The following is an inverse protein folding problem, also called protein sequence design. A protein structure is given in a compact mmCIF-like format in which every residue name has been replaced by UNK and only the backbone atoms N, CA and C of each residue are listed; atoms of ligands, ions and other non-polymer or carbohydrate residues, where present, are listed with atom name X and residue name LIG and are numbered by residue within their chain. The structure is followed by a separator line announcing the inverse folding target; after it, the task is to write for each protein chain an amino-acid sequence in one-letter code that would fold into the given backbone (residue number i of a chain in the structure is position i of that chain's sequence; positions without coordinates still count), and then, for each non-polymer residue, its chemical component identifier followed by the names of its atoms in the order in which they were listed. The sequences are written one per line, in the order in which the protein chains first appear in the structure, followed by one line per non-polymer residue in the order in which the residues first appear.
data_IF_584403873698
#
_entry.id   IF_584403873698
#
_cell.length_a   1.000
_cell.length_b   1.000
_cell.length_c   1.000
_cell.angle_alpha   90.00
_cell.angle_beta   90.00
_cell.angle_gamma   90.00
#
_symmetry.space_group_name_H-M   'P 1'
#
loop_
_entity.id
_entity.type
_entity.pdbx_description
1 polymer ?
#
# COMPACT_ATOMS: atom_id res chain seq x y z
N UNK A 1 30.94 50.31 -47.08
CA UNK A 1 32.57 51.76 -47.23
C UNK A 1 33.16 51.62 -46.10
N UNK A 2 34.36 51.28 -46.50
CA UNK A 2 36.21 51.28 -46.04
C UNK A 2 36.07 50.32 -45.04
N UNK A 3 36.47 49.06 -44.69
CA UNK A 3 37.73 48.68 -45.23
C UNK A 3 38.97 49.33 -44.27
N UNK A 4 39.66 48.07 -43.83
CA UNK A 4 40.89 48.64 -43.50
C UNK A 4 40.99 47.41 -42.63
N UNK A 5 42.54 46.37 -43.81
CA UNK A 5 43.21 45.16 -43.11
C UNK A 5 44.18 45.63 -42.48
N UNK A 6 45.34 45.34 -41.80
CA UNK A 6 46.55 44.96 -41.67
C UNK A 6 47.03 43.94 -41.24
N UNK A 7 48.04 42.97 -41.51
CA UNK A 7 48.45 41.71 -41.04
C UNK A 7 49.70 42.12 -39.92
N UNK A 8 50.34 41.05 -39.16
CA UNK A 8 51.44 41.24 -38.72
C UNK A 8 52.06 39.88 -37.74
N UNK A 9 52.93 38.67 -38.71
CA UNK A 9 53.67 37.97 -38.33
C UNK A 9 54.94 37.99 -37.33
N UNK A 10 54.59 37.17 -36.64
CA UNK A 10 56.13 36.43 -36.38
C UNK A 10 56.44 35.66 -35.06
N UNK A 11 56.49 34.45 -35.34
CA UNK A 11 57.81 33.81 -34.28
C UNK A 11 57.65 33.52 -32.50
N UNK A 12 57.50 32.34 -32.53
CA UNK A 12 58.15 31.70 -31.75
C UNK A 12 58.18 31.53 -29.95
N UNK A 13 57.41 30.42 -29.36
CA UNK A 13 58.18 29.29 -28.21
C UNK A 13 57.57 28.30 -28.07
N UNK A 14 58.54 27.46 -28.17
CA UNK A 14 57.97 26.13 -27.58
C UNK A 14 57.74 26.19 -25.98
N UNK A 15 57.38 26.14 -25.25
CA UNK A 15 57.06 25.71 -24.08
C UNK A 15 56.21 24.20 -23.99
N UNK A 16 56.59 23.27 -23.98
CA UNK A 16 56.00 22.02 -23.37
C UNK A 16 55.85 22.15 -21.92
N UNK A 17 54.81 22.03 -21.51
CA UNK A 17 53.70 21.47 -19.88
C UNK A 17 52.89 21.25 -20.33
N UNK A 18 53.20 19.70 -19.83
CA UNK A 18 52.80 18.29 -19.87
C UNK A 18 51.45 18.79 -18.48
N UNK A 19 50.11 19.35 -18.56
CA UNK A 19 49.32 19.41 -17.37
C UNK A 19 48.96 18.19 -17.08
N UNK A 20 48.97 17.91 -15.85
CA UNK A 20 48.51 16.26 -15.09
C UNK A 20 47.39 16.00 -15.43
N UNK A 21 46.65 14.92 -16.07
CA UNK A 21 45.12 14.56 -15.42
C UNK A 21 45.30 14.63 -14.08
N UNK A 22 44.77 15.17 -13.31
CA UNK A 22 44.24 15.57 -12.47
C UNK A 22 42.74 14.31 -12.13
N UNK A 23 42.88 13.22 -11.67
CA UNK A 23 41.85 12.28 -11.85
C UNK A 23 40.80 12.82 -10.64
N UNK A 24 39.43 12.94 -11.48
CA UNK A 24 38.71 12.99 -10.32
C UNK A 24 38.41 12.42 -8.88
N UNK A 25 38.59 13.11 -8.18
CA UNK A 25 38.66 11.69 -6.39
C UNK A 25 37.51 10.80 -7.12
N UNK A 26 37.53 9.38 -7.28
CA UNK A 26 37.11 8.43 -6.93
C UNK A 26 36.00 8.66 -5.31
N UNK A 27 34.66 9.30 -5.58
CA UNK A 27 34.50 9.04 -4.47
C UNK A 27 34.32 7.33 -3.33
N UNK A 28 34.41 7.60 -2.10
CA UNK A 28 34.75 6.41 -2.09
C UNK A 28 33.27 5.53 -1.84
N UNK A 29 33.81 3.99 -2.73
CA UNK A 29 32.21 3.53 -3.10
C UNK A 29 31.61 2.96 -1.51
N UNK A 30 30.65 3.55 -1.50
CA UNK A 30 29.66 3.35 -0.23
C UNK A 30 29.07 2.17 -0.37
N UNK A 31 29.52 1.18 0.36
CA UNK A 31 28.20 -0.13 0.04
C UNK A 31 27.06 0.49 0.34
N UNK A 32 26.59 -0.39 -0.82
CA UNK A 32 25.06 -0.33 -0.89
C UNK A 32 24.82 -0.97 0.48
N UNK A 33 23.54 -0.37 1.57
CA UNK A 33 22.73 -1.03 2.38
C UNK A 33 22.19 -1.81 2.06
N UNK A 34 22.17 -3.40 2.39
CA UNK A 34 21.87 -4.08 1.52
C UNK A 34 20.68 -5.14 2.91
N UNK A 35 19.34 -4.96 2.06
CA UNK A 35 17.79 -4.85 2.57
C UNK A 35 17.13 -6.24 2.43
N UNK A 36 17.13 -7.07 3.73
CA UNK A 36 16.35 -8.25 3.34
C UNK A 36 14.64 -7.95 3.72
N UNK A 37 13.74 -8.27 3.27
CA UNK A 37 12.30 -7.67 2.41
C UNK A 37 11.58 -9.34 2.98
N UNK A 38 11.05 -9.12 4.13
CA UNK A 38 10.79 -10.45 4.47
C UNK A 38 9.18 -10.50 4.85
N UNK A 39 8.18 -10.98 4.11
CA UNK A 39 6.99 -10.77 4.22
C UNK A 39 5.99 -12.40 4.29
N UNK A 40 4.72 -12.55 5.19
CA UNK A 40 3.98 -13.65 5.47
C UNK A 40 4.02 -14.46 3.70
N UNK A 41 3.86 -14.18 2.94
CA UNK A 41 2.96 -14.93 1.59
C UNK A 41 3.31 -13.43 0.29
N UNK A 42 3.15 -14.38 -0.93
CA UNK A 42 3.02 -13.58 -2.03
C UNK A 42 1.76 -13.58 -2.72
N UNK A 43 0.75 -13.68 -1.88
CA UNK A 43 -0.80 -13.62 -2.34
C UNK A 43 -1.13 -12.07 -2.66
N UNK A 44 -2.23 -12.66 -3.54
CA UNK A 44 -2.85 -11.23 -4.01
C UNK A 44 -3.48 -10.06 -2.69
N UNK A 45 -2.69 -8.46 -2.58
CA UNK A 45 -3.29 -8.07 -1.07
C UNK A 45 -2.72 -6.81 -1.28
N UNK A 46 -3.27 -6.07 -0.38
CA UNK A 46 -2.85 -4.98 0.17
C UNK A 46 -1.43 -4.69 0.77
N UNK A 47 -0.99 -5.72 1.18
CA UNK A 47 0.35 -6.14 2.18
C UNK A 47 1.50 -5.78 0.83
N UNK A 48 1.39 -7.40 -0.66
CA UNK A 48 2.11 -7.30 -1.49
C UNK A 48 2.21 -7.00 -2.98
N UNK A 49 1.01 -6.46 -2.92
CA UNK A 49 0.88 -5.73 -4.16
C UNK A 49 1.72 -4.38 -4.12
N UNK A 50 2.10 -3.82 -3.00
CA UNK A 50 3.11 -2.76 -2.74
C UNK A 50 4.67 -2.70 -2.70
N UNK A 51 5.07 -3.89 -2.81
CA UNK A 51 6.03 -4.22 -2.65
C UNK A 51 7.00 -3.90 -3.68
N UNK A 52 6.94 -3.62 -5.17
CA UNK A 52 7.14 -3.12 -6.28
C UNK A 52 8.18 -1.77 -5.88
N UNK A 53 7.16 -0.82 -5.27
CA UNK A 53 6.75 0.62 -5.14
C UNK A 53 7.88 1.05 -3.99
N UNK A 54 7.64 0.12 -3.01
CA UNK A 54 8.54 0.12 -1.88
C UNK A 54 10.05 -0.10 -2.19
N UNK A 55 10.03 -1.25 -3.06
CA UNK A 55 11.53 -1.69 -3.22
C UNK A 55 12.20 -0.19 -4.09
N UNK A 56 11.46 -0.05 -5.34
CA UNK A 56 11.66 1.47 -6.01
C UNK A 56 12.40 2.55 -5.32
N UNK A 57 11.73 2.80 -4.34
CA UNK A 57 11.78 4.07 -3.46
C UNK A 57 13.04 3.93 -2.77
N UNK A 58 13.27 2.74 -1.76
CA UNK A 58 14.54 2.18 -1.49
C UNK A 58 15.77 2.34 -2.37
N UNK A 59 15.47 1.51 -3.46
CA UNK A 59 16.67 1.29 -4.47
C UNK A 59 17.31 2.68 -4.93
N UNK A 60 16.34 3.81 -4.93
CA UNK A 60 16.66 5.48 -5.37
C UNK A 60 17.38 5.89 -4.30
N UNK A 61 17.08 5.46 -3.06
CA UNK A 61 18.11 5.84 -1.75
C UNK A 61 19.84 5.48 -1.68
N UNK A 62 19.85 3.85 -2.53
CA UNK A 62 20.98 3.35 -2.46
C UNK A 62 20.89 1.61 -2.43
N UNK A 63 19.77 1.37 -1.36
CA UNK A 63 19.77 0.04 -0.97
C UNK A 63 20.02 -1.11 -2.37
N UNK A 64 20.28 -2.15 -1.49
CA UNK A 64 20.50 -3.68 -2.42
C UNK A 64 18.57 -4.06 -1.93
N UNK A 65 17.94 -4.69 -2.15
CA UNK A 65 16.71 -5.38 -1.83
C UNK A 65 16.34 -6.19 -2.68
N UNK A 66 16.36 -7.32 -1.62
CA UNK A 66 15.75 -8.81 -2.09
C UNK A 66 14.64 -9.44 -0.93
N UNK A 67 13.54 -10.22 -1.91
CA UNK A 67 12.08 -10.44 -0.79
C UNK A 67 12.23 -11.69 -0.29
N UNK A 68 11.86 -12.32 0.53
CA UNK A 68 11.77 -13.61 0.93
C UNK A 68 10.34 -13.73 1.25
N UNK A 69 9.35 -14.78 1.14
CA UNK A 69 8.18 -14.62 1.61
C UNK A 69 8.17 -15.93 1.79
N UNK A 70 7.57 -15.94 3.05
CA UNK A 70 7.64 -17.15 4.21
C UNK A 70 6.45 -18.27 3.10
N UNK A 71 5.30 -18.15 2.45
CA UNK A 71 4.63 -19.17 1.76
C UNK A 71 4.41 -18.25 0.74
N UNK A 72 3.96 -18.84 -0.39
CA UNK A 72 3.39 -18.86 -1.78
C UNK A 72 1.92 -18.62 -1.68
N UNK A 73 0.79 -19.07 -1.04
CA UNK A 73 -0.60 -19.25 -0.78
C UNK A 73 -0.63 -18.78 -3.01
N UNK A 74 -1.37 -18.17 -3.41
CA UNK A 74 -2.01 -17.83 -4.53
C UNK A 74 -0.84 -17.44 -5.36
N UNK A 75 0.03 -16.98 -5.02
CA UNK A 75 1.10 -16.39 -6.12
C UNK A 75 0.77 -15.20 -6.60
N UNK A 76 -0.10 -14.65 -6.45
CA UNK A 76 -0.99 -13.38 -7.63
C UNK A 76 0.10 -11.98 -7.37
N UNK A 77 0.81 -11.82 -6.34
CA UNK A 77 2.01 -10.52 -6.54
C UNK A 77 2.96 -10.92 -7.12
N UNK A 78 3.41 -12.19 -7.51
CA UNK A 78 4.67 -12.66 -8.26
C UNK A 78 5.37 -12.11 -9.64
N UNK A 79 3.88 -12.19 -9.89
CA UNK A 79 4.30 -11.39 -11.99
C UNK A 79 4.67 -9.94 -11.47
N UNK A 80 3.72 -9.27 -11.10
CA UNK A 80 4.04 -7.54 -10.25
C UNK A 80 5.56 -7.14 -9.68
N UNK A 81 6.00 -8.33 -9.06
CA UNK A 81 7.22 -8.01 -8.17
C UNK A 81 8.47 -8.43 -9.33
N UNK A 82 8.48 -9.64 -10.09
CA UNK A 82 9.39 -9.95 -11.30
C UNK A 82 9.60 -8.85 -12.20
N UNK A 83 8.30 -8.39 -12.60
CA UNK A 83 8.29 -7.28 -13.97
C UNK A 83 8.90 -6.00 -13.34
N UNK A 84 8.81 -5.89 -11.41
CA UNK A 84 9.65 -4.93 -11.06
C UNK A 84 11.03 -5.05 -11.29
N UNK A 85 11.71 -5.84 -11.45
CA UNK A 85 12.98 -6.28 -11.37
C UNK A 85 13.15 -6.56 -10.13
N UNK A 86 12.21 -7.56 -9.40
CA UNK A 86 12.29 -7.59 -8.20
C UNK A 86 12.53 -9.83 -8.36
N UNK A 87 13.78 -10.36 -7.57
CA UNK A 87 13.40 -12.22 -8.26
C UNK A 87 12.96 -12.91 -6.47
N UNK A 88 11.55 -12.82 -5.82
CA UNK A 88 11.33 -13.01 -4.72
C UNK A 88 12.00 -14.54 -4.35
N UNK A 89 12.25 -14.98 -2.98
CA UNK A 89 12.51 -15.89 -2.76
C UNK A 89 11.38 -16.64 -1.67
N UNK A 90 10.60 -17.57 -2.01
CA UNK A 90 9.75 -18.14 -1.86
C UNK A 90 9.98 -19.09 -1.46
N UNK A 91 9.68 -19.61 -0.10
CA UNK A 91 9.10 -20.85 0.61
C UNK A 91 8.33 -21.89 0.30
N UNK A 92 8.94 -23.11 -0.31
CA UNK A 92 7.51 -23.87 -0.41
C UNK A 92 7.42 -24.77 1.53
N UNK A 93 6.52 -24.49 1.41
CA UNK A 93 5.78 -24.47 3.16
C UNK A 93 4.72 -23.99 3.30
N UNK A 94 4.15 -24.48 4.46
CA UNK A 94 2.78 -23.85 5.13
C UNK A 94 2.78 -22.88 5.75
N UNK A 95 1.66 -22.65 6.47
CA UNK A 95 1.52 -21.54 7.23
C UNK A 95 1.91 -21.58 8.80
N UNK A 96 1.68 -23.18 9.60
CA UNK A 96 1.60 -23.53 10.62
C UNK A 96 2.74 -23.58 11.16
N UNK A 97 3.78 -24.34 10.14
CA UNK A 97 5.21 -24.67 10.44
C UNK A 97 6.43 -23.69 11.06
N UNK A 98 5.54 -23.44 12.09
CA UNK A 98 7.05 -22.00 12.54
C UNK A 98 8.25 -22.17 12.41
N UNK A 99 9.07 -23.44 13.08
CA UNK A 99 10.03 -24.18 13.60
C UNK A 99 10.60 -24.00 12.23
N UNK A 100 10.21 -24.74 10.99
CA UNK A 100 10.76 -24.62 9.54
C UNK A 100 11.47 -23.52 8.85
N UNK A 101 9.83 -22.62 8.78
CA UNK A 101 9.77 -21.40 8.61
C UNK A 101 11.23 -20.29 9.29
N UNK A 102 11.04 -20.40 10.38
CA UNK A 102 12.44 -20.11 11.17
C UNK A 102 13.93 -20.15 10.78
N UNK A 103 13.93 -21.69 10.39
CA UNK A 103 15.26 -22.19 9.99
C UNK A 103 15.66 -21.69 8.81
N UNK A 104 14.50 -21.93 7.68
CA UNK A 104 14.46 -21.50 6.46
C UNK A 104 15.21 -20.19 6.29
N UNK A 105 14.37 -18.91 7.47
CA UNK A 105 14.69 -17.78 6.97
C UNK A 105 16.09 -17.36 7.46
N UNK A 106 16.42 -18.15 8.63
CA UNK A 106 17.71 -18.06 9.42
C UNK A 106 18.78 -18.04 7.90
N UNK A 107 19.08 -19.77 7.18
CA UNK A 107 19.33 -19.64 6.40
C UNK A 107 19.24 -18.72 5.07
N UNK A 108 18.41 -18.27 4.67
CA UNK A 108 18.08 -17.25 3.86
C UNK A 108 19.15 -15.76 3.71
N UNK A 109 18.70 -15.67 5.08
CA UNK A 109 19.66 -14.36 5.71
C UNK A 109 20.99 -14.66 6.30
N UNK A 110 21.32 -15.58 6.01
CA UNK A 110 22.77 -16.21 6.56
C UNK A 110 23.25 -16.09 5.32
N UNK A 111 22.66 -16.35 3.95
CA UNK A 111 23.46 -16.60 2.18
C UNK A 111 23.43 -14.78 2.24
N UNK A 112 22.43 -14.73 2.33
CA UNK A 112 22.24 -12.95 1.64
C UNK A 112 22.90 -11.44 2.28
N UNK A 113 23.26 -12.28 3.62
CA UNK A 113 24.03 -11.38 4.67
C UNK A 113 23.52 -9.78 4.55
N UNK A 114 22.47 -9.61 4.51
CA UNK A 114 21.53 -8.26 4.84
C UNK A 114 22.59 -7.32 6.11
N UNK A 115 22.34 -6.12 6.13
CA UNK A 115 22.76 -5.04 7.06
C UNK A 115 21.27 -4.66 7.75
N UNK A 116 20.56 -4.79 7.11
CA UNK A 116 18.42 -4.66 7.70
C UNK A 116 17.84 -5.98 7.57
N UNK A 117 16.83 -6.41 8.46
CA UNK A 117 15.80 -7.08 7.75
C UNK A 117 15.04 -6.53 8.50
N UNK A 118 14.14 -6.28 6.88
CA UNK A 118 12.57 -5.56 7.34
C UNK A 118 11.85 -6.57 6.84
N UNK A 119 10.49 -6.29 8.12
CA UNK A 119 9.72 -7.54 8.21
C UNK A 119 8.11 -6.63 7.61
N UNK A 120 7.41 -7.43 7.19
CA UNK A 120 6.05 -7.02 6.36
C UNK A 120 5.02 -8.50 7.72
N UNK A 121 3.93 -7.76 7.77
CA UNK A 121 2.87 -8.95 8.59
C UNK A 121 3.33 -9.71 9.97
N UNK A 122 2.85 -10.13 10.92
CA UNK A 122 3.22 -10.82 12.31
C UNK A 122 3.75 -11.59 12.10
N UNK A 123 3.57 -12.64 11.15
CA UNK A 123 4.23 -14.20 11.34
C UNK A 123 5.70 -13.30 10.86
N UNK A 124 6.07 -13.08 9.46
CA UNK A 124 7.12 -11.66 9.28
C UNK A 124 8.25 -11.45 10.38
N UNK A 125 7.38 -10.92 11.33
CA UNK A 125 7.87 -10.08 12.17
C UNK A 125 8.34 -10.83 13.55
N UNK A 126 7.57 -11.78 13.82
CA UNK A 126 7.94 -12.53 15.29
C UNK A 126 9.60 -13.43 14.59
N UNK A 127 9.30 -14.12 13.73
CA UNK A 127 10.21 -15.07 13.08
C UNK A 127 11.55 -14.31 12.81
N UNK A 128 11.49 -12.82 11.90
CA UNK A 128 12.52 -11.79 11.53
C UNK A 128 13.16 -11.28 12.82
N UNK A 129 12.29 -11.50 14.13
CA UNK A 129 13.10 -10.52 15.39
C UNK A 129 13.78 -11.64 15.78
N UNK A 130 13.45 -12.92 15.77
CA UNK A 130 14.10 -14.23 16.57
C UNK A 130 16.02 -13.94 15.85
N UNK A 131 15.55 -14.42 14.47
CA UNK A 131 16.54 -14.49 13.60
C UNK A 131 17.78 -12.79 13.65
N UNK A 132 17.09 -12.03 13.68
CA UNK A 132 17.89 -10.79 14.17
C UNK A 132 18.47 -10.64 15.19
N UNK A 133 17.72 -10.92 16.28
CA UNK A 133 18.32 -11.14 17.49
C UNK A 133 19.42 -12.16 17.57
N UNK A 134 19.41 -13.42 17.22
CA UNK A 134 20.63 -14.45 16.50
C UNK A 134 21.78 -13.73 16.13
N UNK A 135 21.49 -13.36 14.83
CA UNK A 135 22.40 -12.89 13.95
C UNK A 135 23.30 -11.20 14.60
N UNK A 136 22.54 -10.96 15.29
CA UNK A 136 22.73 -9.83 15.39
C UNK A 136 22.46 -8.36 14.40
N UNK A 137 21.25 -8.57 13.73
CA UNK A 137 20.83 -7.80 12.59
C UNK A 137 19.80 -6.89 12.72
N UNK A 138 19.94 -5.53 12.76
CA UNK A 138 18.51 -4.83 13.31
C UNK A 138 17.42 -5.08 12.76
N UNK A 139 16.47 -5.01 12.89
CA UNK A 139 14.81 -5.57 12.39
C UNK A 139 14.04 -4.33 12.47
N UNK A 140 13.32 -3.60 11.12
CA UNK A 140 12.65 -3.04 10.85
C UNK A 140 11.25 -3.66 11.06
N UNK A 141 9.88 -3.12 11.72
CA UNK A 141 8.70 -3.93 11.78
C UNK A 141 7.79 -3.09 11.12
N UNK A 142 6.54 -3.63 10.38
CA UNK A 142 5.85 -2.81 9.17
C UNK A 142 4.29 -3.80 9.93
N UNK A 143 3.76 -2.56 10.69
CA UNK A 143 2.15 -2.92 10.79
C UNK A 143 0.85 -2.62 10.03
N UNK A 144 0.26 -3.42 9.23
CA UNK A 144 -0.71 -2.90 8.31
C UNK A 144 -1.76 -3.08 8.67
N UNK A 145 -2.64 -3.44 9.75
CA UNK A 145 -3.63 -3.71 10.59
C UNK A 145 -3.62 -2.79 11.63
N UNK A 146 -4.56 -1.80 11.98
CA UNK A 146 -5.50 -1.51 13.66
C UNK A 146 -5.73 -2.68 14.43
N UNK A 147 -5.55 -4.06 14.11
CA UNK A 147 -6.42 -4.83 14.66
C UNK A 147 -5.41 -6.18 14.49
N UNK A 148 -5.18 -6.81 15.69
CA UNK A 148 -4.50 -8.09 15.99
C UNK A 148 -5.50 -9.51 16.70
N UNK A 149 -4.93 -10.32 16.83
CA UNK A 149 -5.68 -11.45 17.25
C UNK A 149 -4.94 -11.36 18.72
N UNK A 150 -5.69 -11.61 19.66
CA UNK A 150 -5.25 -11.13 20.70
C UNK A 150 -3.81 -12.28 21.22
N UNK A 151 -3.53 -13.22 20.73
CA UNK A 151 -2.28 -13.74 20.99
C UNK A 151 -1.00 -13.45 19.83
N UNK A 152 -1.39 -13.08 19.01
CA UNK A 152 -0.41 -12.37 18.38
C UNK A 152 0.17 -10.92 18.96
N UNK A 153 -1.26 -10.14 19.25
CA UNK A 153 -0.44 -8.54 20.28
C UNK A 153 -0.27 -8.91 21.22
N UNK A 154 -0.35 -10.15 22.10
CA UNK A 154 0.47 -10.44 22.99
C UNK A 154 1.91 -10.54 22.95
N UNK A 155 2.40 -11.41 21.78
CA UNK A 155 3.24 -12.06 21.46
C UNK A 155 4.31 -10.71 20.52
N UNK A 156 4.05 -9.88 19.65
CA UNK A 156 4.42 -8.33 19.36
C UNK A 156 4.85 -7.55 20.38
N UNK A 157 4.12 -7.41 21.57
CA UNK A 157 3.82 -6.44 22.82
C UNK A 157 5.22 -7.15 23.67
N UNK A 158 5.16 -8.22 23.41
CA UNK A 158 6.84 -8.96 24.19
C UNK A 158 7.62 -8.83 23.28
N UNK A 159 8.17 -8.98 22.21
CA UNK A 159 8.92 -9.30 21.37
C UNK A 159 9.09 -7.11 20.41
N UNK A 160 8.52 -6.36 20.83
CA UNK A 160 8.65 -5.03 20.72
C UNK A 160 9.89 -4.19 20.23
N UNK A 161 10.84 -4.55 21.71
CA UNK A 161 11.90 -4.28 21.46
C UNK A 161 13.22 -4.59 21.02
N UNK A 162 13.24 -5.86 20.46
CA UNK A 162 13.82 -6.68 19.58
C UNK A 162 13.50 -5.77 17.52
N UNK A 163 12.81 -4.60 17.77
CA UNK A 163 12.75 -4.15 16.50
C UNK A 163 13.18 -2.32 17.20
N UNK A 164 14.42 -2.54 15.99
CA UNK A 164 14.74 -0.80 16.07
C UNK A 164 14.05 0.28 15.49
N UNK A 165 13.33 -0.50 14.84
CA UNK A 165 12.23 0.85 14.11
C UNK A 165 10.76 0.14 13.65
N UNK A 166 9.51 0.67 14.38
CA UNK A 166 8.20 0.57 13.36
C UNK A 166 7.71 1.13 12.58
N UNK A 167 7.40 0.58 11.19
CA UNK A 167 6.35 1.46 10.18
C UNK A 167 5.29 1.12 10.56
N UNK A 168 4.15 2.10 10.12
CA UNK A 168 2.72 1.82 10.20
C UNK A 168 2.21 2.85 8.94
N UNK A 169 0.92 1.67 8.31
CA UNK A 169 0.49 2.00 7.06
C UNK A 169 -0.08 3.37 7.48
N UNK A 170 -1.07 3.59 8.30
CA UNK A 170 -1.80 4.98 8.80
C UNK A 170 -1.44 5.33 9.55
N UNK A 171 -1.88 6.83 10.16
CA UNK A 171 -1.86 7.53 11.24
C UNK A 171 -2.77 6.45 12.16
N UNK A 172 -3.99 5.96 12.31
CA UNK A 172 -4.96 4.68 12.65
C UNK A 172 -3.84 3.74 13.48
N UNK A 173 -2.91 3.39 12.06
CA UNK A 173 -1.87 1.74 12.39
C UNK A 173 -1.18 2.28 13.49
N UNK A 174 -0.62 3.65 13.24
CA UNK A 174 0.08 4.13 14.18
C UNK A 174 -0.12 4.01 15.30
N UNK A 175 -1.59 4.93 15.44
CA UNK A 175 -1.54 4.84 16.97
C UNK A 175 -1.96 3.84 18.00
N UNK A 176 -2.77 2.80 16.88
CA UNK A 176 -2.67 1.36 17.53
C UNK A 176 -1.40 0.90 18.02
N UNK A 177 -0.36 1.09 16.81
CA UNK A 177 1.09 0.53 17.45
C UNK A 177 1.48 0.82 18.52
N UNK A 178 1.72 2.40 18.43
CA UNK A 178 1.83 3.31 20.31
C UNK A 178 0.67 2.63 21.50
N UNK A 179 0.02 2.09 21.64
CA UNK A 179 -1.16 2.26 22.15
C UNK A 179 -1.30 0.53 22.56
N UNK A 180 -1.19 -0.37 21.85
CA UNK A 180 -1.52 -1.69 21.96
C UNK A 180 -0.39 -2.76 21.87
N UNK A 181 0.55 -1.90 21.46
CA UNK A 181 2.02 -2.88 21.33
C UNK A 181 2.59 -2.22 22.08
N UNK A 182 2.59 -0.69 22.98
CA UNK A 182 3.45 0.08 23.59
C UNK A 182 4.85 0.43 23.20
N UNK A 183 4.95 0.51 21.59
CA UNK A 183 5.44 1.20 20.99
C UNK A 183 6.36 2.71 21.10
N UNK A 184 7.27 2.74 21.61
CA UNK A 184 7.72 4.28 21.53
C UNK A 184 7.27 5.25 20.46
N UNK A 185 7.19 6.66 20.17
CA UNK A 185 6.80 7.53 19.24
C UNK A 185 7.93 7.59 18.71
N UNK A 186 9.42 7.65 19.51
CA UNK A 186 10.65 8.02 18.74
C UNK A 186 11.12 7.06 17.67
N UNK A 187 10.43 5.45 17.89
CA UNK A 187 11.06 4.26 17.32
C UNK A 187 9.49 3.90 16.38
N UNK A 188 8.44 4.84 15.98
CA UNK A 188 7.57 4.86 15.12
C UNK A 188 7.36 5.57 14.07
N UNK A 189 7.21 5.20 12.77
CA UNK A 189 7.28 6.20 11.88
C UNK A 189 5.94 5.71 10.78
N UNK A 190 5.43 6.75 10.41
CA UNK A 190 4.06 6.64 9.33
C UNK A 190 4.57 6.45 7.85
N UNK A 191 4.53 5.38 7.27
CA UNK A 191 4.96 5.05 6.01
C UNK A 191 3.67 4.90 5.32
N UNK A 192 2.38 5.67 4.67
CA UNK A 192 1.45 4.84 3.84
C UNK A 192 1.97 4.09 2.71
N UNK A 193 0.99 2.66 2.72
CA UNK A 193 1.38 1.59 1.95
C UNK A 193 1.29 2.14 0.30
N UNK A 194 0.77 3.03 0.12
CA UNK A 194 0.34 3.61 -1.09
C UNK A 194 1.00 4.56 -1.67
N UNK A 195 1.59 4.52 -3.01
CA UNK A 195 2.30 6.03 -3.78
C UNK A 195 1.19 5.91 -4.80
N UNK A 196 0.41 7.35 -5.17
CA UNK A 196 -0.61 8.13 -5.62
C UNK A 196 0.58 8.04 -7.14
N UNK A 197 -0.26 7.50 -8.50
CA UNK A 197 0.25 8.20 -9.54
C UNK A 197 -0.89 9.07 -10.20
N UNK A 198 -0.28 10.29 -10.28
CA UNK A 198 -0.97 11.02 -11.42
C UNK A 198 -0.81 10.84 -12.67
N UNK A 199 -0.70 9.49 -13.57
CA UNK A 199 -0.52 8.90 -14.92
C UNK A 199 -1.96 7.73 -14.65
N UNK A 200 -2.60 7.37 -13.66
CA UNK A 200 -3.27 6.38 -13.48
C UNK A 200 -4.59 7.02 -14.18
N UNK A 201 -5.47 6.15 -15.09
CA UNK A 201 -6.63 6.17 -15.60
C UNK A 201 -7.67 6.90 -14.81
N UNK A 202 -8.50 7.46 -15.37
CA UNK A 202 -9.45 8.50 -14.47
C UNK A 202 -10.98 7.63 -14.90
N UNK A 203 -11.66 7.76 -14.34
CA UNK A 203 -13.36 7.65 -14.64
C UNK A 203 -13.98 8.61 -15.19
N UNK A 204 -14.68 8.42 -16.28
CA UNK A 204 -15.66 9.33 -17.37
C UNK A 204 -16.20 9.61 -16.42
N UNK A 205 -17.25 10.75 -16.93
CA UNK A 205 -18.70 11.80 -15.75
C UNK A 205 -19.91 10.68 -16.48
N UNK A 206 -20.31 10.40 -15.82
CA UNK A 206 -21.77 9.98 -15.93
C UNK A 206 -22.58 10.04 -16.70
N UNK A 207 -23.29 10.14 -17.42
CA UNK A 207 -24.10 11.40 -18.88
C UNK A 207 -25.69 10.86 -18.10
N UNK A 208 -26.23 11.76 -18.60
CA UNK A 208 -27.79 11.82 -18.24
C UNK A 208 -28.43 10.39 -19.39
N UNK A 209 -29.41 9.64 -18.71
CA UNK A 209 -29.82 8.12 -19.38
C UNK A 209 -28.97 7.14 -19.43
N UNK A 210 -27.63 6.84 -18.78
CA UNK A 210 -26.79 5.96 -18.68
C UNK A 210 -27.29 5.58 -17.16
N UNK A 211 -27.10 3.91 -17.28
CA UNK A 211 -27.04 3.29 -16.01
C UNK A 211 -25.82 3.94 -15.01
N UNK A 212 -25.65 3.71 -13.81
CA UNK A 212 -24.62 4.21 -12.49
C UNK A 212 -24.04 2.99 -12.45
N UNK A 213 -22.73 2.80 -12.94
CA UNK A 213 -21.72 1.78 -12.11
C UNK A 213 -21.06 2.03 -10.77
N UNK A 214 -21.51 1.39 -9.73
CA UNK A 214 -20.82 1.22 -8.64
C UNK A 214 -20.18 0.24 -8.59
N UNK A 215 -18.81 -0.13 -7.79
CA UNK A 215 -17.82 -0.87 -7.80
C UNK A 215 -17.32 -0.70 -6.18
N UNK A 216 -17.07 -1.81 -5.80
CA UNK A 216 -16.56 -2.32 -4.41
C UNK A 216 -15.49 -3.27 -5.57
N UNK A 217 -14.17 -3.62 -4.38
CA UNK A 217 -13.00 -4.10 -4.68
C UNK A 217 -12.48 -4.77 -3.37
N UNK A 218 -11.83 -5.65 -3.21
CA UNK A 218 -11.75 -6.66 -2.49
C UNK A 218 -12.05 -7.65 -1.63
N UNK A 219 -11.23 -8.55 -0.96
CA UNK A 219 -11.35 -10.14 -0.18
C UNK A 219 -12.57 -9.98 0.18
N UNK A 220 -13.47 -11.52 -0.73
CA UNK A 220 -14.86 -11.48 0.54
C UNK A 220 -14.63 -12.17 1.52
N UNK A 221 -14.42 -11.27 2.78
CA UNK A 221 -14.26 -11.68 3.83
C UNK A 221 -14.88 -10.90 4.82
N UNK A 222 -15.59 -11.19 6.10
CA UNK A 222 -16.03 -10.56 6.94
C UNK A 222 -15.92 -9.48 7.28
N UNK A 223 -14.54 -8.98 7.41
CA UNK A 223 -14.04 -7.83 7.72
C UNK A 223 -14.11 -6.32 6.47
N UNK A 224 -14.99 -7.09 5.88
CA UNK A 224 -15.28 -5.92 4.08
C UNK A 224 -16.31 -5.60 4.12
N UNK A 225 -17.19 -6.24 4.93
CA UNK A 225 -18.68 -5.67 5.25
C UNK A 225 -19.56 -5.25 3.75
N UNK A 226 -19.68 -6.93 3.00
CA UNK A 226 -20.48 -6.94 1.77
C UNK A 226 -21.75 -7.32 2.24
N UNK A 227 -21.89 -8.13 2.96
CA UNK A 227 -23.28 -8.14 3.89
C UNK A 227 -23.94 -7.13 4.46
N UNK A 228 -23.21 -6.13 4.98
CA UNK A 228 -23.42 -4.39 5.06
C UNK A 228 -24.01 -4.01 3.93
N UNK A 229 -23.29 -4.08 2.58
CA UNK A 229 -24.12 -3.19 1.37
C UNK A 229 -25.12 -4.28 1.09
N UNK A 230 -25.35 -5.45 0.75
CA UNK A 230 -26.32 -6.04 0.48
C UNK A 230 -27.73 -5.76 1.48
N UNK A 231 -27.43 -5.41 2.41
CA UNK A 231 -28.52 -4.76 3.17
C UNK A 231 -28.96 -3.78 3.02
N UNK A 232 -27.82 -2.88 2.51
CA UNK A 232 -28.34 -1.34 2.37
C UNK A 232 -28.85 -1.29 1.17
N UNK A 233 -28.54 -2.30 0.00
CA UNK A 233 -28.85 -2.73 -1.43
C UNK A 233 -30.88 -2.99 -0.99
N UNK A 234 -30.79 -3.84 -0.77
CA UNK A 234 -32.02 -4.19 -0.21
C UNK A 234 -32.69 -2.81 0.41
N UNK A 235 -32.37 -2.36 1.40
CA UNK A 235 -33.40 -1.39 1.84
C UNK A 235 -33.35 -0.09 1.24
N UNK A 236 -32.29 0.14 -0.16
CA UNK A 236 -32.76 0.56 -1.30
C UNK A 236 -33.71 0.75 -2.16
N UNK A 237 -34.07 -0.67 -2.37
CA UNK A 237 -35.25 -1.42 -3.36
C UNK A 237 -36.72 -1.42 -2.17
N UNK A 238 -36.45 -1.83 -0.70
CA UNK A 238 -37.55 -1.31 -0.10
C UNK A 238 -38.20 -0.05 -0.18
N UNK A 239 -37.46 0.73 0.13
CA UNK A 239 -37.81 2.32 0.48
C UNK A 239 -37.91 2.93 -1.13
N UNK A 240 -38.30 2.14 -2.25
CA UNK A 240 -38.18 2.61 -3.18
C UNK A 240 -37.80 4.02 -3.98
N UNK A 241 -36.24 3.81 -3.42
CA UNK A 241 -35.06 4.94 -3.40
C UNK A 241 -34.19 4.86 -4.75
N UNK A 242 -34.50 3.53 -5.23
CA UNK A 242 -33.58 2.94 -6.25
C UNK A 242 -33.97 3.21 -7.98
N UNK A 243 -35.61 3.73 -7.88
CA UNK A 243 -36.01 3.68 -8.77
C UNK A 243 -35.78 5.34 -9.50
N UNK A 244 -35.06 6.20 -9.27
CA UNK A 244 -34.91 7.55 -9.17
C UNK A 244 -33.66 7.50 -10.54
N UNK A 245 -32.54 6.60 -10.76
CA UNK A 245 -31.72 6.66 -11.56
C UNK A 245 -31.10 4.55 -11.25
N UNK A 246 -31.02 4.19 -12.75
CA UNK A 246 -31.05 3.05 -13.27
C UNK A 246 -29.54 2.68 -12.43
N UNK A 247 -28.92 1.82 -11.69
CA UNK A 247 -27.22 1.33 -11.44
C UNK A 247 -27.51 0.40 -11.27
N UNK A 248 -26.33 -0.78 -11.07
CA UNK A 248 -25.33 -1.63 -11.07
C UNK A 248 -24.61 -1.60 -9.99
N UNK A 249 -24.18 -2.73 -9.22
CA UNK A 249 -23.32 -2.75 -8.08
C UNK A 249 -22.54 -4.10 -8.93
N UNK A 250 -21.32 -3.82 -8.87
CA UNK A 250 -20.01 -4.91 -9.05
C UNK A 250 -19.27 -5.02 -7.99
N UNK A 251 -19.19 -6.02 -7.29
CA UNK A 251 -17.94 -6.78 -6.32
C UNK A 251 -16.92 -7.26 -6.94
N UNK A 252 -16.20 -6.86 -7.17
CA UNK A 252 -14.67 -7.60 -7.30
C UNK A 252 -13.87 -8.38 -6.35
N UNK A 253 -13.61 -9.13 -6.33
CA UNK A 253 -12.52 -10.26 -5.35
C UNK A 253 -12.79 -11.63 -5.51
N UNK A 254 -12.17 -12.36 -4.28
CA UNK A 254 -12.28 -13.61 -4.29
C UNK A 254 -12.21 -13.82 -2.49
N UNK A 255 -13.10 -14.71 -2.25
CA UNK A 255 -12.68 -15.27 -0.76
C UNK A 255 -13.97 -16.34 -0.21
N UNK A 256 -13.92 -16.77 1.16
CA UNK A 256 -14.42 -17.80 1.59
C UNK A 256 -15.93 -17.51 2.17
N UNK A 257 -16.30 -15.84 2.28
CA UNK A 257 -17.48 -15.66 1.76
C UNK A 257 -18.60 -15.50 0.67
N UNK A 258 -18.17 -15.84 -0.59
CA UNK A 258 -18.44 -15.73 -1.67
C UNK A 258 -19.93 -16.23 -1.88
N UNK A 259 -19.83 -17.77 -1.43
CA UNK A 259 -21.28 -18.23 -1.52
C UNK A 259 -22.19 -18.03 -0.66
N UNK A 260 -21.88 -17.95 0.49
CA UNK A 260 -22.99 -16.82 1.49
C UNK A 260 -23.37 -15.80 1.05
N UNK A 261 -22.44 -14.46 0.74
CA UNK A 261 -23.31 -13.24 0.33
C UNK A 261 -23.94 -13.32 -0.99
N UNK A 262 -23.37 -14.44 -1.82
CA UNK A 262 -24.09 -14.39 -3.26
C UNK A 262 -25.68 -15.21 -2.89
N UNK A 263 -25.73 -15.97 -1.52
CA UNK A 263 -27.22 -16.66 -1.13
C UNK A 263 -27.83 -15.74 -0.47
N UNK A 264 -27.55 -14.50 0.27
CA UNK A 264 -27.80 -12.96 0.98
C UNK A 264 -28.29 -12.53 -0.42
N UNK A 265 -27.66 -12.33 -1.51
CA UNK A 265 -28.05 -11.13 -2.68
C UNK A 265 -29.38 -11.66 -3.02
N UNK A 266 -29.55 -13.06 -3.47
CA UNK A 266 -30.41 -13.54 -4.16
C UNK A 266 -31.94 -13.67 -3.07
N UNK A 267 -31.43 -14.25 -1.32
CA UNK A 267 -32.53 -14.12 -1.32
C UNK A 267 -33.76 -12.13 -0.77
N UNK A 268 -32.49 -11.32 -0.93
CA UNK A 268 -33.29 -9.84 -1.15
C UNK A 268 -33.58 -9.71 -2.30
N UNK A 269 -33.47 -10.57 -3.21
CA UNK A 269 -34.35 -10.34 -4.57
C UNK A 269 -33.33 -9.16 -5.18
N UNK A 270 -32.09 -9.12 -4.93
CA UNK A 270 -31.10 -8.39 -6.17
C UNK A 270 -30.42 -8.87 -7.00
N UNK A 271 -31.33 -7.98 -8.15
CA UNK A 271 -30.54 -8.35 -9.78
C UNK A 271 -29.78 -7.42 -10.71
N UNK A 272 -29.60 -5.99 -9.47
CA UNK A 272 -28.51 -5.44 -9.84
C UNK A 272 -26.74 -5.26 -9.23
N UNK A 273 -26.74 -6.75 -8.51
CA UNK A 273 -25.50 -6.81 -8.00
C UNK A 273 -24.76 -7.75 -8.38
N UNK A 274 -23.87 -7.72 -8.99
CA UNK A 274 -23.12 -8.94 -9.54
C UNK A 274 -21.54 -8.82 -8.76
N UNK A 275 -21.26 -10.21 -8.50
CA UNK A 275 -20.11 -10.51 -7.75
C UNK A 275 -18.82 -11.42 -9.09
N UNK A 276 -17.98 -10.26 -9.91
CA UNK A 276 -17.06 -10.88 -10.90
C UNK A 276 -16.18 -11.84 -10.74
N UNK A 277 -15.74 -11.90 -9.73
CA UNK A 277 -14.30 -12.72 -9.02
C UNK A 277 -13.72 -11.76 -8.90
N UNK A 278 -12.00 -12.05 -9.02
CA UNK A 278 -10.62 -11.61 -8.80
C UNK A 278 -10.28 -10.72 -9.85
N UNK A 279 -10.52 -9.51 -10.25
CA UNK A 279 -9.87 -8.51 -11.45
C UNK A 279 -8.82 -8.50 -11.10
N UNK A 280 -7.44 -8.33 -12.29
CA UNK A 280 -6.11 -8.62 -12.20
C UNK A 280 -6.00 -6.60 -13.04
N UNK A 281 -6.66 -6.15 -13.75
CA UNK A 281 -6.60 -4.74 -13.64
C UNK A 281 -7.78 -4.18 -13.18
N UNK A 282 -7.23 -3.81 -11.73
CA UNK A 282 -7.95 -2.55 -11.07
C UNK A 282 -8.10 -1.18 -11.47
N UNK A 283 -6.93 -0.86 -11.84
CA UNK A 283 -6.82 0.46 -13.08
C UNK A 283 -8.28 0.24 -13.93
N UNK A 284 -8.12 -0.03 -14.78
CA UNK A 284 -8.91 0.15 -15.75
C UNK A 284 -10.39 -0.67 -15.61
N UNK A 285 -10.49 -1.49 -14.28
CA UNK A 285 -11.82 -1.98 -13.73
C UNK A 285 -12.48 -0.41 -13.36
N UNK A 286 -11.56 0.07 -12.86
CA UNK A 286 -11.77 1.24 -11.63
C UNK A 286 -12.50 2.68 -12.59
N UNK A 287 -11.52 2.80 -13.45
CA UNK A 287 -11.54 3.49 -14.44
C UNK A 287 -13.05 4.06 -15.45
N UNK A 288 -13.82 2.74 -15.41
CA UNK A 288 -15.10 1.97 -15.76
C UNK A 288 -16.38 2.12 -15.19
N UNK A 289 -15.90 3.11 -13.71
CA UNK A 289 -16.76 3.16 -12.69
C UNK A 289 -17.35 4.82 -12.23
N UNK A 290 -18.35 4.98 -11.86
CA UNK A 290 -19.09 6.05 -11.36
C UNK A 290 -18.93 6.63 -10.15
N UNK A 291 -18.86 5.28 -9.44
CA UNK A 291 -18.86 5.84 -7.27
C UNK A 291 -18.39 4.04 -7.25
N UNK A 292 -18.24 4.10 -5.76
CA UNK A 292 -16.75 3.04 -5.51
C UNK A 292 -17.62 3.16 -3.43
N UNK A 293 -17.43 1.64 -3.46
CA UNK A 293 -18.23 1.93 -2.17
C UNK A 293 -17.41 0.94 -1.35
N UNK A 294 -16.78 1.13 0.08
CA UNK A 294 -16.00 0.61 1.34
C UNK A 294 -16.60 0.55 2.14
N UNK A 295 -17.62 -0.69 2.55
CA UNK A 295 -18.85 -0.94 3.76
C UNK A 295 -17.31 -1.70 5.11
N UNK A 296 -16.34 -1.15 4.91
CA UNK A 296 -15.25 -2.46 5.71
C UNK A 296 -15.73 -1.77 7.43
N UNK A 297 -15.88 -3.24 7.87
CA UNK A 297 -15.31 -3.47 9.49
C UNK A 297 -14.07 -3.00 10.05
N UNK A 298 -13.24 -3.22 9.54
CA UNK A 298 -11.95 -2.90 10.27
C UNK A 298 -10.85 -2.94 8.16
N UNK A 299 -9.98 -1.44 8.74
CA UNK A 299 -8.92 -0.84 8.20
C UNK A 299 -7.51 -0.58 8.41
N UNK A 300 -6.69 -0.98 7.94
CA UNK A 300 -5.48 -0.33 8.07
C UNK A 300 -5.38 1.41 7.27
N UNK A 301 -4.66 0.84 5.97
CA UNK A 301 -5.31 1.93 4.80
C UNK A 301 -5.97 1.72 3.87
N UNK A 302 -6.54 0.59 3.19
CA UNK A 302 -7.61 0.45 2.48
C UNK A 302 -6.85 0.85 1.35
N UNK A 303 -6.17 -0.14 0.97
CA UNK A 303 -5.80 0.52 -0.54
C UNK A 303 -6.51 0.86 -2.15
N UNK A 304 -7.33 -0.36 -1.65
CA UNK A 304 -8.31 -0.32 -3.08
C UNK A 304 -9.92 1.17 -2.93
N UNK A 305 -10.09 1.27 -2.02
CA UNK A 305 -10.63 2.96 -1.78
C UNK A 305 -9.42 4.19 -1.94
N UNK A 306 -8.02 3.37 -2.07
CA UNK A 306 -7.57 4.79 -1.99
C UNK A 306 -7.39 4.58 -3.94
N UNK A 307 -7.29 3.81 -4.35
CA UNK A 307 -6.95 3.20 -5.96
C UNK A 307 -7.99 3.91 -6.40
N UNK A 308 -9.22 3.34 -5.66
CA UNK A 308 -10.85 4.03 -6.41
C UNK A 308 -10.39 6.07 -6.31
N UNK A 309 -10.05 6.91 -5.41
CA UNK A 309 -10.21 7.97 -4.85
C UNK A 309 -8.88 8.08 -6.67
N UNK A 310 -7.97 7.72 -6.44
CA UNK A 310 -6.69 7.48 -7.79
C UNK A 310 -7.59 7.66 -9.12
N UNK A 311 -8.33 7.11 -9.42
CA UNK A 311 -9.20 7.04 -10.49
C UNK A 311 -10.22 8.37 -10.67
N UNK A 312 -10.37 8.51 -9.80
CA UNK A 312 -11.21 10.03 -9.34
C UNK A 312 -12.54 9.54 -9.37
N UNK A 313 -13.17 8.84 -8.74
CA UNK A 313 -14.20 7.75 -8.21
C UNK A 313 -14.70 8.45 -6.61
N UNK A 314 -15.78 9.22 -6.30
CA UNK A 314 -16.27 9.61 -5.00
C UNK A 314 -16.22 8.30 -4.32
N UNK A 315 -16.04 8.00 -3.65
CA UNK A 315 -15.87 7.13 -2.49
C UNK A 315 -16.82 7.15 -1.16
N UNK A 316 -18.04 6.28 -1.08
CA UNK A 316 -18.70 6.38 0.10
C UNK A 316 -17.94 5.28 1.12
N UNK A 317 -17.30 5.16 1.94
CA UNK A 317 -16.60 4.31 2.90
C UNK A 317 -16.98 4.54 4.25
N UNK A 318 -17.22 3.67 5.32
CA UNK A 318 -17.04 3.53 6.33
C UNK A 318 -15.88 4.26 7.66
N UNK A 319 -16.07 4.77 7.97
CA UNK A 319 -14.93 5.81 9.16
C UNK A 319 -14.04 5.11 9.74
N UNK A 320 -13.21 4.04 9.25
CA UNK A 320 -12.40 2.86 9.86
C UNK A 320 -10.90 3.10 8.94
N UNK A 321 -9.74 2.83 9.75
CA UNK A 321 -8.16 2.65 9.21
C UNK A 321 -7.91 4.09 8.82
N UNK A 322 -7.57 4.88 7.62
CA UNK A 322 -6.83 5.98 7.04
C UNK A 322 -8.36 6.54 6.66
N UNK A 323 -9.35 6.26 5.69
CA UNK A 323 -10.57 6.48 5.37
C UNK A 323 -11.03 7.22 6.18
N UNK A 324 -10.99 7.14 7.21
CA UNK A 324 -11.62 8.64 8.18
C UNK A 324 -10.81 10.03 7.98
N UNK A 325 -9.42 10.05 7.37
CA UNK A 325 -8.88 10.81 7.49
C UNK A 325 -8.80 11.43 5.83
N UNK A 326 -8.93 10.33 5.03
CA UNK A 326 -8.62 10.66 3.39
C UNK A 326 -9.79 11.39 2.42
N UNK A 327 -11.24 10.84 3.64
CA UNK A 327 -12.52 11.31 2.87
C UNK A 327 -13.17 12.41 3.48
N UNK A 328 -13.42 13.75 2.45
CA UNK A 328 -14.17 14.65 3.28
C UNK A 328 -15.19 14.64 2.90
N UNK A 329 -16.74 14.19 4.06
CA UNK A 329 -18.13 14.02 3.75
C UNK A 329 -18.42 15.35 3.02
N UNK A 330 -19.63 14.89 1.90
CA UNK A 330 -19.83 15.37 1.54
C UNK A 330 -19.36 16.89 0.14
N UNK A 331 -17.48 16.53 0.13
CA UNK A 331 -16.38 17.09 -0.60
C UNK A 331 -16.00 15.74 -1.54
N UNK A 332 -15.18 14.92 -1.20
CA UNK A 332 -14.86 13.68 -1.80
C UNK A 332 -15.51 12.80 -1.82
N UNK A 333 -16.42 12.63 -1.00
CA UNK A 333 -17.18 11.12 -1.23
C UNK A 333 -18.16 11.61 0.19
N UNK A 334 -18.32 10.37 1.01
CA UNK A 334 -19.07 10.16 2.25
C UNK A 334 -18.48 9.68 2.94
N UNK A 335 -18.57 9.39 4.61
CA UNK A 335 -18.03 8.61 5.55
C UNK A 335 -19.37 8.10 6.05
N UNK A 336 -19.01 6.86 6.79
CA UNK A 336 -20.73 6.40 7.39
C UNK A 336 -19.92 5.58 8.86
N UNK A 337 -20.56 5.19 9.86
CA UNK A 337 -20.15 4.31 10.70
C UNK A 337 -20.11 2.75 9.79
N UNK A 338 -19.12 2.22 10.83
CA UNK A 338 -18.87 0.64 10.29
C UNK A 338 -19.98 0.31 10.87
N UNK A 339 -20.26 -0.86 9.86
CA UNK A 339 -21.98 -1.97 10.81
C UNK A 339 -23.69 -0.82 10.76
N UNK A 340 -23.43 -0.06 10.19
CA UNK A 340 -24.76 0.96 9.74
C UNK A 340 -25.09 0.68 8.18
N UNK A 341 -26.32 -0.32 7.88
CA UNK A 341 -26.50 -0.31 6.60
C UNK A 341 -27.12 0.75 6.33
N UNK A 342 -28.04 1.93 7.33
CA UNK A 342 -29.08 2.96 7.51
C UNK A 342 -28.63 3.84 6.59
N UNK A 343 -26.68 4.08 7.36
CA UNK A 343 -26.19 5.37 7.21
C UNK A 343 -25.57 5.02 5.39
N UNK A 344 -25.08 4.00 5.40
CA UNK A 344 -24.60 3.49 3.74
C UNK A 344 -25.85 3.65 2.82
N UNK A 345 -26.93 2.97 3.26
CA UNK A 345 -28.46 3.43 2.78
C UNK A 345 -28.23 4.93 1.94
N UNK A 346 -28.41 5.77 2.90
CA UNK A 346 -28.62 7.19 3.13
C UNK A 346 -27.16 7.54 2.53
N UNK A 347 -26.42 7.74 2.18
CA UNK A 347 -25.36 7.56 1.38
C UNK A 347 -25.17 7.24 -0.06
N UNK A 348 -25.41 6.08 -0.43
CA UNK A 348 -25.77 5.66 -1.58
C UNK A 348 -27.08 6.08 -2.20
N UNK A 349 -28.34 6.50 -1.67
CA UNK A 349 -29.02 7.41 -2.23
C UNK A 349 -28.95 8.52 -2.68
N UNK A 350 -28.30 9.47 -1.81
CA UNK A 350 -28.11 10.67 -1.88
C UNK A 350 -26.70 10.87 -3.23
N UNK A 351 -26.05 9.74 -3.60
CA UNK A 351 -25.20 9.72 -5.23
C UNK A 351 -26.39 9.37 -5.98
N UNK A 352 -27.30 8.48 -5.71
CA UNK A 352 -28.57 8.17 -7.21
C UNK A 352 -29.36 9.40 -7.21
N UNK A 353 -29.90 10.07 -6.07
CA UNK A 353 -30.20 11.26 -6.56
C UNK A 353 -29.55 12.40 -7.64
N UNK A 354 -28.43 12.47 -7.19
CA UNK A 354 -27.29 13.48 -7.91
C UNK A 354 -26.00 13.47 -8.55
N UNK A 355 -26.55 12.09 -9.93
CA UNK A 355 -25.30 11.78 -9.90
C UNK A 355 -24.69 12.52 -11.10
N UNK A 356 -24.98 13.66 -11.74
CA UNK A 356 -24.07 14.54 -11.99
C UNK A 356 -23.15 15.39 -11.06
N UNK A 357 -22.80 15.40 -9.90
CA UNK A 357 -22.27 15.44 -9.12
C UNK A 357 -20.86 14.48 -8.49
N UNK A 358 -20.83 13.76 -9.46
CA UNK A 358 -20.42 12.67 -8.94
C UNK A 358 -18.67 12.73 -9.03
N UNK A 359 -18.98 13.13 -10.02
CA UNK A 359 -17.40 13.65 -11.04
C UNK A 359 -16.61 14.68 -10.80
N UNK A 360 -17.38 15.75 -10.43
CA UNK A 360 -16.56 17.25 -9.10
C UNK A 360 -16.18 16.41 -8.29
N UNK A 361 -16.80 15.90 -7.31
CA UNK A 361 -16.65 14.97 -6.36
C UNK A 361 -15.41 14.10 -5.99
N UNK A 362 -15.56 13.66 -7.00
CA UNK A 362 -14.68 12.29 -7.32
C UNK A 362 -12.80 12.90 -7.91
N UNK A 363 -13.14 13.98 -9.19
CA UNK A 363 -11.73 15.03 -8.98
C UNK A 363 -11.47 15.53 -7.73
N UNK A 364 -11.96 16.16 -6.69
CA UNK A 364 -11.62 16.92 -5.69
C UNK A 364 -11.12 15.59 -4.44
N UNK A 365 -12.02 14.62 -4.29
CA UNK A 365 -11.21 12.99 -4.36
C UNK A 365 -9.54 12.91 -4.64
N UNK A 366 -9.62 12.76 -5.81
CA UNK A 366 -7.82 12.22 -6.89
C UNK A 366 -7.01 13.65 -6.47
N UNK A 367 -7.62 15.10 -6.07
CA UNK A 367 -6.60 15.92 -5.86
C UNK A 367 -6.18 15.80 -4.42
N UNK A 368 -6.94 15.73 -3.73
CA UNK A 368 -6.66 15.67 -2.25
C UNK A 368 -5.89 14.44 -2.15
N UNK A 369 -5.69 13.06 -2.65
CA UNK A 369 -5.31 11.64 -2.31
C UNK A 369 -3.70 12.44 -3.22
N UNK A 370 -3.57 12.45 -4.19
CA UNK A 370 -2.19 13.05 -4.16
C UNK A 370 -1.68 14.16 -3.81
N UNK A 371 -2.38 14.92 -3.08
CA UNK A 371 -1.83 15.89 -2.41
C UNK A 371 -1.22 15.22 -0.99
N UNK A 372 -1.98 14.42 -0.82
CA UNK A 372 -1.19 13.78 0.71
C UNK A 372 -0.46 12.37 0.03
N UNK A 373 -0.54 11.65 -0.32
CA UNK A 373 -0.17 10.45 -0.80
C UNK A 373 0.51 10.24 -2.28
N UNK A 374 0.99 11.12 -2.66
CA UNK A 374 1.45 11.09 -4.63
C UNK A 374 2.84 10.50 -4.15
N UNK A 375 3.44 10.65 -5.18
CA UNK A 375 4.63 9.37 -5.52
C UNK A 375 5.86 10.07 -4.66
N UNK A 376 5.96 11.46 -4.62
CA UNK A 376 6.82 12.17 -4.11
C UNK A 376 7.13 12.18 -2.67
N UNK A 377 5.79 12.14 -1.52
CA UNK A 377 5.98 12.44 -0.79
C UNK A 377 5.58 10.76 -0.41
N UNK A 378 5.70 10.03 -0.97
CA UNK A 378 6.10 8.31 -0.65
C UNK A 378 7.71 8.43 -0.46
N UNK A 379 7.97 8.82 -1.70
CA UNK A 379 9.49 9.04 -1.60
C UNK A 379 10.43 9.47 -0.65
N UNK A 380 10.32 10.78 -0.67
CA UNK A 380 10.57 11.49 0.45
C UNK A 380 10.86 10.75 1.93
N UNK A 381 9.31 9.75 2.20
CA UNK A 381 9.12 9.43 3.17
C UNK A 381 10.24 8.27 3.47
N UNK A 382 10.39 7.42 2.07
CA UNK A 382 11.40 6.41 1.88
C UNK A 382 12.79 6.98 2.36
N UNK A 383 13.07 8.24 1.74
CA UNK A 383 14.54 8.40 1.91
C UNK A 383 14.63 8.95 3.51
N UNK A 384 13.85 9.59 4.17
CA UNK A 384 13.77 9.60 5.68
C UNK A 384 14.08 8.59 6.29
N UNK A 385 12.93 7.54 6.42
CA UNK A 385 14.10 5.80 7.06
C UNK A 385 15.05 5.48 6.43
N UNK A 386 14.92 5.47 5.27
CA UNK A 386 16.83 5.13 4.89
C UNK A 386 17.74 5.76 5.58
N UNK A 387 18.01 6.97 5.96
CA UNK A 387 18.80 7.89 6.63
C UNK A 387 18.51 7.48 7.93
N UNK A 388 17.45 6.75 8.67
CA UNK A 388 17.93 6.68 10.13
C UNK A 388 18.23 4.82 10.09
N UNK A 389 17.89 4.47 9.07
CA UNK A 389 18.57 3.11 8.87
C UNK A 389 20.06 3.03 8.78
N UNK A 390 20.51 3.59 7.67
CA UNK A 390 21.84 3.94 8.05
C UNK A 390 23.00 4.15 9.15
N UNK A 391 21.87 5.06 9.89
CA UNK A 391 22.53 5.56 11.48
C UNK A 391 22.71 4.00 12.50
N UNK A 392 21.24 3.02 12.33
CA UNK A 392 21.03 2.14 12.96
C UNK A 392 22.32 0.98 12.07
N UNK A 393 22.25 0.77 11.23
CA UNK A 393 23.42 -0.11 10.69
C UNK A 393 25.03 -0.43 10.94
N UNK A 394 25.24 1.71 11.27
CA UNK A 394 26.14 2.09 11.56
C UNK A 394 26.78 2.30 13.30
N UNK A 395 25.54 2.04 14.05
CA UNK A 395 25.75 1.90 15.55
C UNK A 395 26.31 0.49 16.21
N UNK A 396 27.72 1.10 16.94
CA UNK A 396 28.46 0.06 17.48
C UNK A 396 27.57 -0.96 17.89
N UNK A 397 27.57 -2.09 17.59
CA UNK A 397 26.83 -3.30 17.97
C UNK A 397 27.33 -3.75 19.54
N UNK A 398 26.39 -3.51 20.68
CA UNK A 398 26.64 -3.52 22.34
C UNK A 398 27.29 -4.56 22.25
N UNK A 399 28.14 -4.55 22.84
CA UNK A 399 29.12 -6.49 23.38
C UNK A 399 27.34 -6.82 24.12
N UNK A 400 27.87 -8.47 24.05
CA UNK A 400 26.70 -8.79 24.75
C UNK A 400 27.24 -8.56 26.33
N UNK A 401 26.23 -8.74 27.01
CA UNK A 401 26.77 -8.74 28.59
C UNK A 401 25.32 -10.25 28.85
#
# INVERSE_FOLDING_TARGET
MLICSWSGSCDGERETTAAALAGKPETPNKRRMRIAYIINSVEGGGAAFPVPAIAAALRKCGAEFEVFALTRRDGRALPAMVASGLDPKVRDGGETDHLRALAWLDRAVARFRPDIIWTSLTRATLLSQLVGLRRRIPVVSWQHKAYLRPANRRLLRIMRRLSVLWVADSSSVAAFTARELFVPHAKLVTWPIFAGDVSAPQAKPWQPGQVLHIASLGRLHDHKGYDILIDSLARLRTDGLDASQPFEVTIAGSGEEREGLLAKASAAGLTNLAFVGFVGDTRSFLASQHLYVQPSRSEGFCVAAHEAMQAGLPVIATAVGEMANSILSGSTGYLVPPDDPDALTAAIARCLARPADLHAMGKAGRERLLAQFGAARFEQIAATIYGRLVEFSRAPQLPAH
#
